data_IF_724443995783
#
_entry.id   IF_724443995783
#
_cell.length_a   1.000
_cell.length_b   1.000
_cell.length_c   1.000
_cell.angle_alpha   90.00
_cell.angle_beta   90.00
_cell.angle_gamma   90.00
#
_symmetry.space_group_name_H-M   'P 1'
#
loop_
_entity.id
_entity.type
_entity.pdbx_description
1 polymer ?
#
# COMPACT_ATOMS: atom_id res chain seq x y z
N UNK A 1 -20.26 3.46 12.13
CA UNK A 1 -20.16 2.45 11.02
C UNK A 1 -18.93 3.04 10.62
N UNK A 2 -17.93 2.08 10.30
CA UNK A 2 -16.19 2.27 9.89
C UNK A 2 -16.41 2.87 8.76
N UNK A 3 -15.35 3.65 8.34
CA UNK A 3 -15.23 4.50 6.86
C UNK A 3 -14.62 3.15 6.36
N UNK A 4 -14.78 3.63 5.16
CA UNK A 4 -14.11 2.62 3.53
C UNK A 4 -12.96 2.46 4.15
N UNK A 5 -12.17 3.52 4.10
CA UNK A 5 -10.63 3.77 4.72
C UNK A 5 -10.40 3.23 5.82
N UNK A 6 -10.98 3.22 7.22
CA UNK A 6 -11.12 2.09 8.22
C UNK A 6 -10.49 0.88 7.77
N UNK A 7 -12.03 0.54 7.33
CA UNK A 7 -11.85 -0.97 6.68
C UNK A 7 -10.66 -1.35 5.82
N UNK A 8 -10.20 -0.47 5.01
CA UNK A 8 -8.88 -0.66 4.20
C UNK A 8 -7.97 -0.79 5.59
N UNK A 9 -7.62 0.28 5.76
CA UNK A 9 -6.31 -0.18 6.68
C UNK A 9 -6.43 -0.53 8.29
N UNK A 10 -7.56 -1.06 8.88
CA UNK A 10 -7.57 -1.78 9.71
C UNK A 10 -6.48 -3.10 9.73
N UNK A 11 -6.58 -3.53 8.60
CA UNK A 11 -5.27 -4.89 8.68
C UNK A 11 -3.89 -4.43 8.64
N UNK A 12 -3.46 -3.00 7.98
CA UNK A 12 -2.26 -2.44 8.22
C UNK A 12 -1.94 -2.09 9.46
N UNK A 13 -2.79 -1.29 9.66
CA UNK A 13 -2.88 -1.54 11.50
C UNK A 13 -2.46 -2.34 12.70
N UNK A 14 -3.06 -3.04 12.28
CA UNK A 14 -2.70 -4.32 13.15
C UNK A 14 -1.21 -4.94 12.70
N UNK A 15 -0.87 -5.00 10.91
CA UNK A 15 0.47 -5.55 11.08
C UNK A 15 1.54 -4.36 11.73
N UNK A 16 1.59 -3.30 11.61
CA UNK A 16 2.71 -2.27 11.96
C UNK A 16 2.41 -1.90 13.51
N UNK A 17 0.84 -2.72 14.33
CA UNK A 17 1.56 -2.74 15.83
C UNK A 17 2.26 -3.96 16.07
N UNK A 18 2.01 -5.07 15.46
CA UNK A 18 3.11 -5.94 15.52
C UNK A 18 4.49 -6.25 15.03
N UNK A 19 4.53 -5.45 14.15
CA UNK A 19 6.42 -5.69 13.57
C UNK A 19 6.50 -4.25 13.40
N UNK A 20 7.05 -3.65 15.04
CA UNK A 20 7.66 -2.39 15.25
C UNK A 20 9.03 -1.53 14.17
N UNK A 21 9.22 -2.81 13.25
CA UNK A 21 10.10 -2.49 12.35
C UNK A 21 9.91 -2.97 11.16
N UNK A 22 8.89 -2.63 10.95
CA UNK A 22 8.68 -2.80 9.43
C UNK A 22 8.40 -1.35 8.23
N UNK A 23 9.13 -1.44 7.39
CA UNK A 23 9.15 -0.59 6.33
C UNK A 23 8.04 -0.54 5.23
N UNK A 24 7.77 0.73 4.72
CA UNK A 24 6.71 0.55 3.64
C UNK A 24 7.70 1.36 2.53
N UNK A 25 7.42 0.52 1.27
CA UNK A 25 7.78 1.26 -0.09
C UNK A 25 6.63 1.62 -0.70
N UNK A 26 6.73 2.89 -1.64
CA UNK A 26 5.63 3.35 -1.93
C UNK A 26 5.93 3.76 -3.39
N UNK A 27 5.01 3.38 -4.20
CA UNK A 27 5.12 3.22 -5.61
C UNK A 27 4.07 4.23 -6.00
N UNK A 28 3.89 4.86 -7.49
CA UNK A 28 3.47 5.78 -7.55
C UNK A 28 3.02 5.74 -9.14
N UNK A 29 1.89 5.66 -9.38
CA UNK A 29 1.66 5.42 -10.82
C UNK A 29 1.29 6.55 -10.94
N UNK A 30 2.17 7.19 -12.65
CA UNK A 30 2.10 8.51 -13.27
C UNK A 30 2.74 8.31 -14.41
N UNK A 31 1.87 9.03 -15.73
CA UNK A 31 2.78 8.76 -17.24
C UNK A 31 2.89 7.30 -18.06
N UNK A 32 1.65 6.70 -17.42
CA UNK A 32 1.09 5.34 -17.79
C UNK A 32 2.18 4.25 -17.37
N UNK A 33 2.92 4.34 -15.68
CA UNK A 33 3.70 3.39 -15.29
C UNK A 33 3.98 3.29 -13.90
N UNK A 34 4.06 2.79 -13.04
CA UNK A 34 4.96 2.57 -11.82
C UNK A 34 5.78 3.39 -11.56
N UNK A 35 5.89 3.64 -10.03
CA UNK A 35 7.57 4.12 -10.20
C UNK A 35 8.17 3.27 -9.33
N UNK A 36 9.86 3.24 -9.43
CA UNK A 36 10.73 2.00 -8.44
C UNK A 36 10.07 2.24 -7.47
N UNK A 37 10.61 1.61 -6.40
CA UNK A 37 9.90 1.23 -5.29
C UNK A 37 11.42 2.42 -4.05
N UNK A 38 12.47 2.31 -4.60
CA UNK A 38 13.48 2.97 -4.02
C UNK A 38 13.37 4.34 -3.86
N UNK A 39 12.47 5.18 -4.00
CA UNK A 39 12.22 6.41 -4.27
C UNK A 39 12.13 7.10 -2.81
N UNK A 40 11.06 5.60 -1.90
CA UNK A 40 10.53 6.76 -0.77
C UNK A 40 9.82 5.65 0.11
N UNK A 41 10.55 5.88 1.52
CA UNK A 41 10.66 4.39 2.09
C UNK A 41 9.87 5.09 3.24
N UNK A 42 8.71 4.67 4.01
CA UNK A 42 8.00 4.82 5.77
C UNK A 42 8.43 3.89 6.37
N UNK A 43 8.74 4.56 7.68
CA UNK A 43 9.01 3.76 8.83
C UNK A 43 7.63 3.24 9.47
N UNK A 44 7.58 1.96 10.43
CA UNK A 44 6.41 1.90 10.81
C UNK A 44 4.88 2.57 11.33
N UNK A 45 5.46 3.47 11.99
CA UNK A 45 5.27 4.78 12.23
C UNK A 45 3.94 5.70 11.58
N UNK A 46 4.58 6.01 10.44
CA UNK A 46 4.16 6.62 9.26
C UNK A 46 3.20 5.78 8.55
N UNK A 47 3.26 4.91 8.42
CA UNK A 47 2.84 3.87 7.09
C UNK A 47 0.90 4.38 7.30
N UNK A 48 0.48 3.88 8.31
CA UNK A 48 -0.82 3.67 8.43
C UNK A 48 -1.66 5.71 7.97
N UNK A 49 -0.54 6.81 8.46
CA UNK A 49 -1.03 7.93 8.97
C UNK A 49 -0.94 8.62 7.30
N UNK A 50 -0.15 7.81 6.34
CA UNK A 50 0.57 8.45 5.02
C UNK A 50 -0.61 8.05 4.19
N UNK A 51 -0.87 7.04 4.45
CA UNK A 51 -2.03 5.99 3.73
C UNK A 51 -3.40 6.52 3.92
N UNK A 52 -3.66 6.85 5.46
CA UNK A 52 -5.20 7.75 5.45
C UNK A 52 -5.12 8.95 4.51
N UNK A 53 -3.41 10.23 4.68
CA UNK A 53 -3.60 10.96 4.20
C UNK A 53 -4.49 11.08 2.92
N UNK A 54 -3.34 9.97 2.31
CA UNK A 54 -3.78 10.16 0.83
C UNK A 54 -4.78 9.88 0.05
N UNK A 55 -5.51 8.66 1.09
CA UNK A 55 -7.01 8.55 0.67
C UNK A 55 -7.91 9.48 0.88
N UNK A 56 -7.69 10.25 1.91
CA UNK A 56 -8.39 11.61 1.62
C UNK A 56 -8.40 12.31 0.56
N UNK A 57 -6.97 12.44 0.32
CA UNK A 57 -7.05 13.92 -1.33
C UNK A 57 -7.15 13.02 -2.05
N UNK A 58 -8.02 11.87 -1.94
CA UNK A 58 -8.71 11.10 -3.00
C UNK A 58 -7.48 10.13 -4.12
N UNK A 59 -6.64 9.96 -3.74
CA UNK A 59 -5.98 8.63 -4.25
C UNK A 59 -6.21 7.23 -3.91
N UNK A 60 -6.04 6.45 -4.29
CA UNK A 60 -6.74 5.10 -4.36
C UNK A 60 -5.64 4.78 -3.95
N UNK A 61 -5.10 3.15 -3.28
CA UNK A 61 -4.29 2.79 -2.76
C UNK A 61 -4.38 1.22 -2.71
N UNK A 62 -3.74 0.54 -3.07
CA UNK A 62 -3.24 -1.09 -3.07
C UNK A 62 -2.27 -1.61 -2.15
N UNK A 63 -2.33 -1.53 -0.94
CA UNK A 63 -1.14 -2.23 -0.10
C UNK A 63 -1.02 -4.14 -0.14
N UNK A 64 0.66 -4.44 -0.15
CA UNK A 64 0.53 -6.01 -0.27
C UNK A 64 1.84 -5.49 1.21
N UNK A 65 1.17 -6.69 1.82
CA UNK A 65 2.50 -7.26 3.07
C UNK A 65 3.30 -8.45 2.10
N UNK A 66 4.53 -8.19 2.04
CA UNK A 66 5.62 -9.14 1.17
C UNK A 66 6.55 -9.36 1.91
N UNK A 67 6.98 -11.26 1.91
CA UNK A 67 7.60 -11.87 1.90
C UNK A 67 9.31 -11.61 1.30
N UNK A 68 9.96 -11.04 0.73
CA UNK A 68 11.09 -10.93 -0.09
C UNK A 68 12.56 -11.33 0.57
N UNK A 69 12.93 -11.96 -0.69
CA UNK A 69 14.35 -12.85 0.11
C UNK A 69 15.58 -11.60 -0.33
N UNK A 70 14.95 -10.62 -0.45
CA UNK A 70 16.27 -9.54 -1.02
C UNK A 70 16.09 -8.74 0.07
N UNK A 71 14.69 -7.92 0.30
CA UNK A 71 14.68 -6.88 1.38
C UNK A 71 13.89 -7.43 2.79
N UNK A 72 13.43 -8.67 2.89
CA UNK A 72 12.79 -9.30 3.54
C UNK A 72 11.38 -8.84 3.79
N UNK A 73 10.72 -9.05 5.27
CA UNK A 73 9.50 -8.32 5.27
C UNK A 73 8.90 -6.97 5.55
N UNK A 74 8.26 -6.42 4.15
CA UNK A 74 8.14 -5.31 4.25
C UNK A 74 6.69 -5.02 3.62
N UNK A 75 6.02 -3.91 3.61
CA UNK A 75 4.92 -3.29 2.93
C UNK A 75 5.30 -2.48 1.77
N UNK A 76 4.76 -2.93 0.88
CA UNK A 76 4.42 -1.95 -0.40
C UNK A 76 3.24 -1.46 -0.50
N UNK A 77 3.18 -0.13 -1.01
CA UNK A 77 2.26 1.09 -0.89
C UNK A 77 1.62 1.55 -2.32
N UNK A 78 0.94 0.89 -3.03
CA UNK A 78 0.70 1.50 -4.38
C UNK A 78 -0.22 2.77 -4.67
N UNK A 79 0.05 3.59 -5.23
CA UNK A 79 -1.01 4.97 -5.11
C UNK A 79 -0.86 5.51 -6.44
N UNK A 80 -2.49 5.63 -6.91
CA UNK A 80 -2.63 6.05 -8.28
C UNK A 80 -4.04 6.98 -7.78
N UNK A 81 -3.88 8.11 -9.21
CA UNK A 81 -5.50 8.38 -9.34
C UNK A 81 -6.32 8.21 -10.86
N UNK A 82 -7.86 8.53 -10.46
CA UNK A 82 -8.38 7.80 -11.40
C UNK A 82 -8.32 6.32 -11.85
N UNK A 83 -8.79 5.74 -13.30
CA UNK A 83 -8.97 4.69 -13.76
C UNK A 83 -8.01 3.36 -12.77
N UNK A 84 -8.36 2.60 -12.43
CA UNK A 84 -7.43 1.43 -11.63
C UNK A 84 -6.36 1.17 -12.63
N UNK A 85 -5.36 0.91 -12.46
CA UNK A 85 -4.28 0.67 -13.25
C UNK A 85 -3.99 -1.11 -12.90
N UNK A 86 -3.59 -1.92 -13.73
CA UNK A 86 -3.11 -2.78 -13.31
C UNK A 86 -1.78 -3.21 -12.35
N UNK A 87 -1.47 -3.71 -11.09
CA UNK A 87 -1.29 -3.66 -10.09
C UNK A 87 0.49 -3.94 -10.33
N UNK A 88 1.50 -3.79 -9.64
CA UNK A 88 2.77 -4.52 -9.62
C UNK A 88 3.03 -5.90 -9.97
N UNK A 89 3.59 -6.61 -10.52
CA UNK A 89 3.94 -7.96 -10.12
C UNK A 89 4.58 -8.03 -9.21
N UNK A 90 4.56 -8.95 -8.47
CA UNK A 90 5.06 -9.84 -7.33
C UNK A 90 7.16 -9.36 -7.54
N UNK A 91 7.99 -8.93 -6.65
CA UNK A 91 9.14 -9.36 -6.91
C UNK A 91 9.57 -10.52 -6.91
N UNK A 92 10.62 -11.11 -7.73
CA UNK A 92 10.61 -12.55 -7.73
C UNK A 92 11.53 -12.90 -6.75
N UNK A 93 10.62 -14.35 -6.61
CA UNK A 93 10.84 -15.10 -5.28
C UNK A 93 10.40 -14.57 -3.94
N UNK A 94 9.74 -13.21 -4.09
CA UNK A 94 7.92 -13.10 -3.16
C UNK A 94 7.22 -13.59 -2.79
N UNK A 95 6.82 -13.79 -1.74
CA UNK A 95 5.63 -14.09 -1.18
C UNK A 95 4.80 -13.03 -0.47
N UNK A 96 3.23 -13.24 -0.77
CA UNK A 96 2.09 -11.76 -0.54
C UNK A 96 1.35 -12.95 0.78
N UNK A 97 1.93 -12.03 1.96
CA UNK A 97 1.19 -12.34 3.05
C UNK A 97 -0.01 -11.64 3.74
N UNK A 98 -0.09 -10.81 2.96
CA UNK A 98 -1.33 -10.01 3.13
C UNK A 98 -1.80 -8.72 2.07
N UNK A 99 -2.90 -8.34 1.18
CA UNK A 99 -3.12 -7.47 1.25
C UNK A 99 -4.34 -6.56 1.07
N UNK A 100 -4.97 -5.43 0.83
CA UNK A 100 -6.09 -4.73 0.42
C UNK A 100 -5.86 -3.84 -0.49
N UNK A 101 -7.34 -3.32 -0.85
CA UNK A 101 -7.32 -2.23 -2.30
C UNK A 101 -8.66 -1.46 -1.96
N UNK A 102 -8.85 -0.35 -2.19
CA UNK A 102 -9.43 0.76 -2.52
C UNK A 102 -10.60 0.47 -3.19
N UNK A 103 -11.47 -0.13 -2.87
CA UNK A 103 -12.66 -0.11 -3.95
C UNK A 103 -12.77 1.24 -4.21
N UNK A 104 -13.19 1.16 -6.00
CA UNK A 104 -13.65 2.57 -6.39
C UNK A 104 -14.85 3.04 -5.92
N UNK A 105 -15.25 4.32 -5.36
CA UNK A 105 -16.76 4.68 -5.20
C UNK A 105 -17.70 4.92 -6.51
N UNK A 106 -16.80 4.49 -7.85
CA UNK A 106 -17.31 4.71 -8.73
C UNK A 106 -18.19 3.75 -8.99
N UNK A 107 -19.75 4.51 -9.43
CA UNK A 107 -20.76 3.51 -9.75
C UNK A 107 -21.45 2.46 -8.92
N UNK A 108 -22.34 2.82 -7.83
CA UNK A 108 -23.98 2.86 -7.64
C UNK A 108 -24.69 3.53 -8.39
#
# INVERSE_FOLDING_TARGET
MMSEFETLLDPLTRITRKHKTIEAYVLWHKDGGWSDAAGESLDCEEIVFYAEGLLMEGFHLAWEHLSDPALGDHIRLCFWQGATPPLPDLPPGATRLGSGQSVNPAKA
#
